data_IF_682793179116
#
_entry.id   IF_682793179116
#
_cell.length_a   1.000
_cell.length_b   1.000
_cell.length_c   1.000
_cell.angle_alpha   90.00
_cell.angle_beta   90.00
_cell.angle_gamma   90.00
#
_symmetry.space_group_name_H-M   'P 1'
#
loop_
_entity.id
_entity.type
_entity.pdbx_description
1 polymer ?
#
# COMPACT_ATOMS: atom_id res chain seq x y z
N UNK A 1 -1.44 -14.51 -27.47
CA UNK A 1 -0.25 -13.58 -27.84
C UNK A 1 -0.56 -11.90 -26.08
N UNK A 2 0.31 -12.23 -25.64
CA UNK A 2 1.00 -11.41 -24.38
C UNK A 2 1.59 -9.74 -25.84
N UNK A 3 0.36 -8.93 -25.37
CA UNK A 3 0.52 -7.57 -25.87
C UNK A 3 2.29 -7.32 -25.36
N UNK A 4 2.94 -6.95 -26.14
CA UNK A 4 4.44 -6.14 -25.50
C UNK A 4 4.00 -5.18 -25.03
N UNK A 5 4.41 -5.30 -23.89
CA UNK A 5 4.23 -3.87 -22.54
C UNK A 5 4.92 -2.65 -23.69
N UNK A 6 4.18 -1.59 -23.13
CA UNK A 6 5.37 -0.58 -23.99
C UNK A 6 6.16 -0.01 -23.28
N UNK A 7 7.16 0.48 -23.81
CA UNK A 7 8.65 1.19 -23.46
C UNK A 7 8.11 1.76 -21.61
N UNK A 8 7.44 2.71 -22.04
CA UNK A 8 7.14 2.84 -20.79
C UNK A 8 6.68 2.07 -19.71
N UNK A 9 6.13 1.36 -19.92
CA UNK A 9 5.37 0.18 -19.23
C UNK A 9 6.67 -0.47 -18.72
N UNK A 10 7.18 -0.75 -19.48
CA UNK A 10 9.06 -1.70 -19.36
C UNK A 10 9.46 -1.20 -18.30
N UNK A 11 9.70 0.46 -18.26
CA UNK A 11 10.68 1.52 -17.72
C UNK A 11 10.26 1.55 -15.94
N UNK A 12 8.90 1.46 -16.01
CA UNK A 12 7.87 1.62 -14.61
C UNK A 12 8.41 0.11 -14.08
N UNK A 13 7.78 -0.85 -14.95
CA UNK A 13 8.23 -2.26 -14.18
C UNK A 13 9.93 -2.30 -13.76
N UNK A 14 10.52 -2.15 -14.29
CA UNK A 14 12.14 -2.38 -14.06
C UNK A 14 12.60 -0.92 -12.52
N UNK A 15 11.65 -0.08 -12.62
CA UNK A 15 12.25 1.00 -11.59
C UNK A 15 11.29 0.83 -10.49
N UNK A 16 10.19 0.14 -10.65
CA UNK A 16 9.04 -0.59 -9.38
C UNK A 16 10.03 -1.29 -8.58
N UNK A 17 10.14 -2.07 -9.27
CA UNK A 17 11.45 -3.35 -8.24
C UNK A 17 12.35 -2.71 -7.83
N UNK A 18 12.60 -2.06 -8.29
CA UNK A 18 14.29 -1.45 -7.96
C UNK A 18 14.15 -0.44 -6.88
N UNK A 19 12.96 0.55 -6.77
CA UNK A 19 12.29 1.09 -5.88
C UNK A 19 12.19 0.55 -4.62
N UNK A 20 11.71 -0.26 -4.95
CA UNK A 20 10.85 -1.07 -3.91
C UNK A 20 11.86 -1.98 -3.17
N UNK A 21 12.93 -2.88 -3.83
CA UNK A 21 14.23 -3.52 -3.47
C UNK A 21 14.94 -2.75 -2.48
N UNK A 22 15.45 -1.75 -3.22
CA UNK A 22 16.50 -1.07 -3.22
C UNK A 22 16.55 0.68 -2.34
N UNK A 23 15.33 1.38 -2.10
CA UNK A 23 14.98 2.82 -2.03
C UNK A 23 14.83 3.18 -3.14
N UNK A 24 13.74 4.01 -3.25
CA UNK A 24 13.97 5.44 -4.19
C UNK A 24 14.85 6.09 -4.06
N UNK A 25 15.35 6.85 -2.80
CA UNK A 25 16.26 7.98 -3.45
C UNK A 25 17.60 7.11 -3.88
N UNK A 26 18.19 6.19 -3.31
CA UNK A 26 19.37 5.51 -3.38
C UNK A 26 19.48 4.66 -4.95
N UNK A 27 18.47 4.32 -5.87
CA UNK A 27 18.78 4.05 -7.12
C UNK A 27 18.56 5.54 -8.19
N UNK A 28 19.78 5.46 -8.74
CA UNK A 28 19.99 6.83 -10.01
C UNK A 28 19.32 6.29 -11.36
N UNK A 29 18.99 7.43 -12.03
CA UNK A 29 18.97 6.91 -13.09
C UNK A 29 19.50 6.26 -14.31
N UNK A 30 20.77 5.98 -13.92
CA UNK A 30 21.63 5.62 -14.43
C UNK A 30 21.11 3.90 -14.70
N UNK A 31 21.39 3.50 -12.83
CA UNK A 31 21.28 2.20 -12.59
C UNK A 31 19.68 1.68 -13.46
N UNK A 32 18.70 2.41 -13.50
CA UNK A 32 17.37 2.46 -14.01
C UNK A 32 17.52 1.90 -15.52
N UNK A 33 18.48 3.26 -16.94
CA UNK A 33 18.41 3.06 -17.53
C UNK A 33 19.40 1.73 -17.64
N UNK A 34 20.33 1.38 -17.52
CA UNK A 34 21.77 0.48 -17.55
C UNK A 34 20.35 -1.65 -17.06
N UNK A 35 19.35 -1.75 -16.67
CA UNK A 35 18.68 -2.45 -16.12
C UNK A 35 17.60 -2.75 -17.15
N UNK A 36 16.95 -1.60 -17.35
CA UNK A 36 15.60 -1.80 -18.64
C UNK A 36 16.12 -1.90 -20.24
N UNK A 37 17.63 -1.21 -20.19
CA UNK A 37 18.60 -1.57 -21.58
C UNK A 37 17.89 -0.50 -22.34
N UNK A 38 17.57 0.37 -22.04
CA UNK A 38 17.50 1.39 -22.69
C UNK A 38 18.57 2.71 -22.77
N UNK A 39 18.24 3.84 -23.37
CA UNK A 39 19.07 5.44 -23.17
C UNK A 39 18.23 6.01 -22.69
N UNK A 40 19.43 7.25 -21.45
CA UNK A 40 18.24 8.49 -21.01
C UNK A 40 17.48 8.67 -21.78
N UNK A 41 17.99 9.17 -23.01
CA UNK A 41 17.08 10.31 -23.37
C UNK A 41 15.98 9.32 -24.30
N UNK A 42 15.55 8.11 -23.87
CA UNK A 42 14.57 6.71 -23.86
C UNK A 42 13.40 7.38 -22.84
N UNK A 43 14.28 7.45 -21.29
CA UNK A 43 13.51 7.40 -20.30
C UNK A 43 13.45 8.77 -20.10
N UNK A 44 13.90 10.07 -20.19
CA UNK A 44 13.25 11.14 -20.12
C UNK A 44 12.30 11.67 -21.06
N UNK A 45 12.59 10.82 -22.68
CA UNK A 45 11.05 11.31 -23.53
C UNK A 45 9.62 10.25 -22.91
N UNK A 46 9.64 9.86 -21.84
CA UNK A 46 8.59 8.89 -21.00
C UNK A 46 8.56 9.45 -19.68
N UNK A 47 9.42 9.63 -18.79
CA UNK A 47 9.38 10.42 -17.50
C UNK A 47 10.41 11.53 -17.74
N UNK A 48 9.73 12.92 -17.73
CA UNK A 48 10.46 13.95 -17.60
C UNK A 48 11.66 14.63 -16.81
N UNK A 49 11.14 13.50 -15.07
CA UNK A 49 12.09 13.58 -13.96
C UNK A 49 12.13 12.56 -13.59
N UNK A 50 13.11 12.10 -12.48
CA UNK A 50 12.71 11.08 -11.87
C UNK A 50 11.60 10.71 -10.81
N UNK A 51 11.28 11.91 -10.23
CA UNK A 51 10.13 12.38 -9.47
C UNK A 51 8.71 12.10 -10.25
N UNK A 52 8.57 12.27 -11.15
CA UNK A 52 7.70 11.83 -12.01
C UNK A 52 7.73 10.08 -12.31
N UNK A 53 8.48 9.70 -12.22
CA UNK A 53 8.64 8.31 -12.55
C UNK A 53 8.08 7.67 -10.74
N UNK A 54 9.00 7.89 -9.90
CA UNK A 54 8.70 7.84 -8.44
C UNK A 54 6.87 7.84 -8.25
N UNK A 55 6.03 9.04 -9.03
CA UNK A 55 4.72 10.05 -8.55
C UNK A 55 4.39 8.06 -9.73
N UNK A 56 4.68 7.60 -10.86
CA UNK A 56 4.23 7.14 -11.88
C UNK A 56 3.93 5.53 -11.07
N UNK A 57 4.94 4.93 -10.21
CA UNK A 57 5.65 4.09 -9.47
C UNK A 57 4.20 3.92 -8.43
N UNK A 58 4.04 4.48 -7.65
CA UNK A 58 2.99 5.01 -6.52
C UNK A 58 1.70 4.80 -6.55
N UNK A 59 1.55 5.42 -7.92
CA UNK A 59 0.22 5.64 -8.64
C UNK A 59 -0.52 4.23 -8.99
N UNK A 60 0.64 3.05 -9.69
CA UNK A 60 0.28 1.89 -10.26
C UNK A 60 0.10 0.72 -9.18
N UNK A 61 1.27 1.27 -7.86
CA UNK A 61 0.42 0.51 -6.96
C UNK A 61 -0.46 0.73 -6.14
N UNK A 62 -1.13 2.15 -6.15
CA UNK A 62 -2.84 2.71 -5.28
C UNK A 62 -3.49 1.93 -5.81
N UNK A 63 -3.20 1.87 -7.49
CA UNK A 63 -4.57 1.11 -8.39
C UNK A 63 -4.31 -0.32 -8.25
N UNK A 64 -3.42 -0.97 -8.34
CA UNK A 64 -2.95 -2.42 -8.12
C UNK A 64 -3.86 -2.64 -6.35
N UNK A 65 -3.44 -2.02 -5.51
CA UNK A 65 -4.20 -2.44 -4.23
C UNK A 65 -5.78 -2.40 -3.85
N UNK A 66 -6.00 -0.61 -4.57
CA UNK A 66 -7.53 -0.81 -5.06
C UNK A 66 -8.45 -1.77 -5.34
N UNK A 67 -7.90 -2.13 -6.41
CA UNK A 67 -8.45 -3.09 -7.44
C UNK A 67 -8.79 -4.38 -6.33
N UNK A 68 -7.26 -4.65 -5.70
CA UNK A 68 -7.35 -6.18 -4.52
C UNK A 68 -8.46 -5.95 -3.35
N UNK A 69 -8.19 -5.04 -2.58
CA UNK A 69 -9.43 -4.61 -1.79
C UNK A 69 -10.82 -4.29 -1.84
N UNK A 70 -10.96 -4.18 -3.48
CA UNK A 70 -12.27 -3.97 -3.82
C UNK A 70 -12.57 -5.16 -4.07
N UNK A 71 -12.12 -5.93 -4.60
CA UNK A 71 -11.97 -7.37 -5.77
C UNK A 71 -12.85 -8.10 -3.62
N UNK A 72 -11.84 -7.72 -2.51
CA UNK A 72 -12.26 -8.88 -1.62
C UNK A 72 -13.30 -8.15 -0.81
N UNK A 73 -13.73 -6.81 -0.52
CA UNK A 73 -14.73 -6.77 -0.06
C UNK A 73 -16.14 -7.01 -1.11
N UNK A 74 -16.10 -6.77 -2.20
CA UNK A 74 -17.15 -7.15 -3.30
C UNK A 74 -17.81 -8.55 -2.80
N UNK A 75 -17.26 -9.60 -2.63
CA UNK A 75 -17.11 -10.96 -2.04
C UNK A 75 -18.10 -11.00 -0.44
N UNK A 76 -18.03 -9.92 0.33
CA UNK A 76 -18.74 -9.57 1.58
C UNK A 76 -20.12 -8.61 1.71
N UNK A 77 -20.60 -8.32 -0.11
CA UNK A 77 -22.13 -7.34 0.41
C UNK A 77 -22.68 -7.77 1.39
N UNK A 78 -23.01 -6.46 1.77
CA UNK A 78 -23.76 -6.40 2.82
C UNK A 78 -23.55 -6.89 4.31
N UNK A 79 -22.25 -7.07 4.18
CA UNK A 79 -21.56 -7.51 5.99
C UNK A 79 -20.75 -6.50 6.09
N UNK A 80 -20.73 -5.20 6.81
CA UNK A 80 -19.49 -4.10 6.78
C UNK A 80 -18.53 -5.32 7.74
N UNK A 81 -19.07 -5.67 8.77
CA UNK A 81 -18.06 -6.82 9.67
C UNK A 81 -16.90 -7.50 8.78
N UNK A 82 -17.70 -8.46 7.82
CA UNK A 82 -17.05 -9.19 7.07
C UNK A 82 -16.22 -8.20 5.79
N UNK A 83 -16.69 -6.99 5.42
CA UNK A 83 -15.90 -6.38 4.87
C UNK A 83 -14.47 -6.21 5.18
N UNK A 84 -14.51 -5.38 6.66
CA UNK A 84 -13.46 -4.98 7.10
C UNK A 84 -12.14 -6.22 7.59
N UNK A 85 -13.14 -7.29 7.91
CA UNK A 85 -12.44 -8.77 7.92
C UNK A 85 -11.19 -8.66 6.20
N UNK A 86 -12.45 -8.63 5.49
CA UNK A 86 -11.56 -8.63 3.99
C UNK A 86 -10.61 -8.21 3.40
N UNK A 87 -10.47 -6.32 3.91
CA UNK A 87 -9.71 -5.78 4.01
C UNK A 87 -8.37 -5.75 4.79
N UNK A 88 -8.43 -6.61 5.90
CA UNK A 88 -7.00 -6.93 6.64
C UNK A 88 -7.01 -7.85 5.85
N UNK A 89 -7.23 -9.37 5.45
CA UNK A 89 -7.13 -10.19 4.52
C UNK A 89 -6.11 -9.91 3.57
N UNK A 90 -6.45 -9.21 2.91
CA UNK A 90 -6.03 -8.22 1.40
C UNK A 90 -4.77 -7.75 1.90
N UNK A 91 -5.10 -7.42 2.68
CA UNK A 91 -3.58 -6.47 3.67
C UNK A 91 -3.01 -7.32 3.90
N UNK A 92 -2.63 -8.40 4.43
CA UNK A 92 -2.07 -9.74 4.90
C UNK A 92 -1.21 -10.40 3.61
N UNK A 93 -2.22 -10.21 2.54
CA UNK A 93 -1.74 -10.65 1.20
C UNK A 93 -1.25 -9.90 0.58
N UNK A 94 -0.61 -8.97 0.53
CA UNK A 94 0.31 -8.08 -0.02
C UNK A 94 1.52 -8.06 0.57
N UNK A 95 1.11 -8.72 1.89
CA UNK A 95 2.61 -8.78 2.84
C UNK A 95 2.96 -10.37 2.53
N UNK A 96 2.56 -11.03 1.47
CA UNK A 96 3.34 -12.49 1.28
C UNK A 96 4.97 -12.76 1.00
N UNK A 97 5.37 -13.40 0.35
CA UNK A 97 6.74 -13.65 0.32
C UNK A 97 7.35 -13.13 -0.85
N UNK A 98 8.02 -11.81 -1.06
CA UNK A 98 8.74 -11.00 -2.01
C UNK A 98 8.81 -9.50 -1.45
N UNK A 99 7.77 -9.04 -0.72
CA UNK A 99 7.26 -7.90 0.05
C UNK A 99 8.04 -8.07 1.30
N UNK A 100 9.49 -7.92 1.33
CA UNK A 100 10.41 -8.08 2.29
C UNK A 100 10.12 -6.15 2.57
N UNK A 101 10.18 -5.70 2.39
CA UNK A 101 10.30 -3.99 3.05
C UNK A 101 8.96 -3.49 3.24
N UNK A 102 7.81 -4.25 3.35
CA UNK A 102 6.84 -3.86 3.60
C UNK A 102 5.60 -2.97 3.21
N UNK A 103 5.01 -1.65 2.99
CA UNK A 103 4.38 -0.57 2.29
C UNK A 103 5.01 0.13 1.58
N UNK A 104 5.04 0.02 0.34
CA UNK A 104 5.68 0.96 -0.74
C UNK A 104 5.07 2.19 0.08
N UNK A 105 4.15 3.14 0.02
CA UNK A 105 3.39 3.97 0.77
C UNK A 105 4.34 4.44 2.03
N UNK A 106 4.42 3.90 2.83
CA UNK A 106 5.50 4.26 4.30
C UNK A 106 6.64 4.50 4.14
N UNK A 107 7.23 3.38 3.33
CA UNK A 107 8.61 3.60 2.68
C UNK A 107 9.21 4.94 1.92
N UNK A 108 8.00 5.37 1.05
CA UNK A 108 7.84 6.79 0.19
C UNK A 108 7.77 8.03 1.32
N UNK A 109 7.00 7.72 2.22
CA UNK A 109 6.98 9.03 3.51
C UNK A 109 8.25 8.95 3.86
N UNK A 110 9.02 8.19 4.35
CA UNK A 110 10.11 7.96 4.98
C UNK A 110 11.28 8.47 4.33
N UNK A 111 11.26 8.40 3.07
CA UNK A 111 12.22 8.94 2.14
C UNK A 111 11.82 10.33 2.00
N UNK A 112 10.66 10.55 1.76
CA UNK A 112 10.43 12.24 1.24
C UNK A 112 9.37 12.96 2.29
N UNK A 113 10.59 13.27 3.12
CA UNK A 113 10.06 13.96 4.46
C UNK A 113 9.32 15.77 3.91
N UNK A 114 9.75 16.64 3.00
CA UNK A 114 9.18 17.59 2.55
C UNK A 114 7.60 17.24 2.08
N UNK A 115 6.87 18.30 3.10
CA UNK A 115 5.22 18.00 3.04
C UNK A 115 4.64 17.83 1.50
N UNK A 116 5.38 18.92 0.97
CA UNK A 116 4.93 19.59 -0.59
C UNK A 116 5.50 19.12 -1.85
N UNK A 117 6.28 17.82 -1.48
CA UNK A 117 6.72 16.95 -2.16
C UNK A 117 5.65 15.77 -2.50
N UNK A 118 5.09 16.08 -4.56
CA UNK A 118 4.47 14.94 -5.14
C UNK A 118 4.68 13.76 -4.39
N UNK A 119 5.53 13.29 -3.99
CA UNK A 119 5.65 11.65 -3.84
C UNK A 119 5.21 11.76 -2.31
N UNK A 120 5.39 12.77 -1.57
CA UNK A 120 4.59 12.75 -0.20
C UNK A 120 2.95 13.13 0.27
N UNK A 121 2.86 13.70 -0.61
CA UNK A 121 1.04 14.19 -0.84
C UNK A 121 0.69 12.53 -1.28
N UNK A 122 1.00 11.85 -2.53
CA UNK A 122 0.27 10.64 -2.83
C UNK A 122 0.26 9.89 -1.51
N UNK A 123 1.50 9.72 -1.21
CA UNK A 123 1.30 8.91 -0.03
C UNK A 123 0.69 8.88 1.15
N UNK A 124 0.65 9.91 1.65
CA UNK A 124 -0.24 11.03 2.65
C UNK A 124 -1.68 10.16 2.04
N UNK A 125 -1.89 10.86 0.73
CA UNK A 125 -3.22 10.79 0.14
C UNK A 125 -3.64 9.28 0.09
N UNK A 126 -2.75 8.41 -0.19
CA UNK A 126 -3.12 6.91 0.32
C UNK A 126 -3.40 6.69 1.09
N UNK A 127 -2.73 6.79 2.27
CA UNK A 127 -2.97 6.65 3.84
C UNK A 127 -4.49 7.05 4.54
N UNK A 128 -4.54 8.45 4.19
CA UNK A 128 -6.00 8.74 4.42
C UNK A 128 -7.14 8.03 3.42
N UNK A 129 -7.21 7.67 2.48
CA UNK A 129 -7.96 7.32 1.83
C UNK A 129 -8.42 5.86 2.27
N UNK A 130 -7.30 4.69 2.61
CA UNK A 130 -7.56 3.82 3.47
C UNK A 130 -8.36 3.75 5.00
N UNK A 131 -7.64 5.07 5.51
CA UNK A 131 -8.77 5.31 6.86
C UNK A 131 -10.19 5.19 7.08
N UNK A 132 -10.15 6.36 5.75
CA UNK A 132 -11.58 6.98 5.47
C UNK A 132 -12.44 5.81 4.66
N UNK A 133 -11.74 4.29 4.32
CA UNK A 133 -12.61 3.90 3.66
C UNK A 133 -12.75 2.85 5.13
N UNK A 134 -12.16 2.34 5.99
CA UNK A 134 -12.15 1.63 7.26
C UNK A 134 -13.33 2.41 8.26
N UNK A 135 -13.38 4.14 8.15
CA UNK A 135 -14.15 4.35 9.02
C UNK A 135 -15.52 4.33 8.68
N UNK A 136 -16.16 4.19 7.11
CA UNK A 136 -17.17 3.75 7.08
C UNK A 136 -17.95 2.32 6.91
N UNK A 137 -17.04 1.91 7.06
CA UNK A 137 -17.35 0.28 6.90
C UNK A 137 -17.73 -0.11 8.69
N UNK A 138 -16.67 0.64 9.50
CA UNK A 138 -16.76 0.92 10.75
C UNK A 138 -18.45 1.56 11.41
N UNK A 139 -18.68 2.52 10.93
CA UNK A 139 -19.87 3.23 10.69
C UNK A 139 -21.21 2.35 10.25
N UNK A 140 -20.97 2.16 9.23
CA UNK A 140 -22.47 1.01 8.58
C UNK A 140 -22.09 -0.55 9.49
N UNK A 141 -21.17 -0.99 10.38
CA UNK A 141 -21.10 -2.30 11.26
C UNK A 141 -21.69 -1.52 12.47
N UNK A 142 -22.23 -0.52 12.76
CA UNK A 142 -22.75 0.09 14.24
C UNK A 142 -21.41 0.78 15.25
N UNK A 143 -20.66 0.39 14.84
CA UNK A 143 -19.39 1.18 15.56
C UNK A 143 -19.23 2.85 15.29
N UNK A 144 -19.89 3.36 16.03
CA UNK A 144 -20.01 5.05 15.85
C UNK A 144 -18.50 5.45 16.29
N UNK A 145 -17.35 5.27 16.96
CA UNK A 145 -16.41 5.38 17.66
C UNK A 145 -15.17 5.71 16.73
N UNK A 146 -14.53 6.52 16.25
CA UNK A 146 -13.44 6.73 15.61
C UNK A 146 -12.19 5.87 16.13
N UNK A 147 -12.15 5.66 17.70
CA UNK A 147 -11.06 5.02 18.05
C UNK A 147 -10.47 3.65 17.48
N UNK A 148 -12.10 3.19 16.68
CA UNK A 148 -11.89 1.73 16.20
C UNK A 148 -11.00 1.69 15.29
N UNK A 149 -11.22 2.91 14.72
CA UNK A 149 -10.77 3.26 12.63
C UNK A 149 -9.44 3.33 13.42
N UNK A 150 -8.76 4.54 14.15
CA UNK A 150 -7.60 4.74 14.76
C UNK A 150 -6.51 3.32 14.86
N UNK A 151 -7.29 2.92 15.88
CA UNK A 151 -6.79 1.56 16.49
C UNK A 151 -6.66 0.37 15.04
N UNK A 152 -7.28 0.33 14.61
CA UNK A 152 -7.39 -0.42 12.44
C UNK A 152 -5.85 -0.20 12.13
N UNK A 153 -5.40 1.23 11.63
CA UNK A 153 -5.00 1.94 11.10
C UNK A 153 -3.50 1.80 11.89
N UNK A 154 -3.30 1.75 12.93
CA UNK A 154 -2.19 1.83 14.14
C UNK A 154 -1.76 0.34 13.93
N UNK A 155 -2.63 -0.75 14.01
CA UNK A 155 -2.05 -1.82 14.00
C UNK A 155 -1.78 -2.62 12.21
N UNK A 156 -2.25 -1.96 11.73
CA UNK A 156 -2.04 -2.22 9.70
C UNK A 156 -0.60 -1.67 9.65
N UNK A 157 -0.59 -0.50 9.96
CA UNK A 157 0.61 -0.19 9.76
C UNK A 157 2.05 0.07 10.97
N UNK A 158 1.53 -0.87 11.88
CA UNK A 158 2.57 -1.62 12.16
C UNK A 158 2.74 -2.81 12.32
N UNK A 159 1.98 -3.77 11.51
CA UNK A 159 2.19 -4.68 11.09
C UNK A 159 2.89 -4.66 9.91
N UNK A 160 2.51 -3.51 8.57
CA UNK A 160 3.70 -3.54 7.64
C UNK A 160 5.30 -2.93 7.69
N UNK A 161 5.10 -2.17 8.95
CA UNK A 161 6.64 -1.64 9.26
C UNK A 161 7.83 -2.56 10.16
N UNK A 162 7.11 -3.70 10.58
CA UNK A 162 7.57 -4.61 11.29
C UNK A 162 8.39 -5.81 10.57
N UNK A 163 7.50 -6.10 9.13
CA UNK A 163 7.42 -6.81 8.25
C UNK A 163 9.46 -6.53 7.89
N UNK A 164 10.09 -5.76 7.97
CA UNK A 164 11.27 -5.55 7.53
C UNK A 164 12.26 -5.98 8.30
N UNK A 165 11.78 -6.10 9.89
CA UNK A 165 12.50 -5.74 11.30
C UNK A 165 12.62 -7.56 11.36
N UNK A 166 11.37 -8.11 11.02
CA UNK A 166 10.74 -9.55 12.01
C UNK A 166 10.15 -10.34 10.10
N UNK A 167 10.43 -10.23 9.68
CA UNK A 167 9.74 -10.94 8.21
C UNK A 167 8.16 -11.21 8.39
N UNK A 168 7.84 -12.08 7.38
CA UNK A 168 6.33 -12.28 7.40
C UNK A 168 5.73 -12.83 8.60
N UNK A 169 6.23 -13.44 9.41
CA UNK A 169 6.08 -14.85 9.96
C UNK A 169 6.35 -14.15 11.32
N UNK A 170 6.75 -12.79 11.67
CA UNK A 170 6.18 -11.82 12.84
C UNK A 170 5.46 -11.53 13.20
N UNK A 171 5.73 -10.36 13.96
CA UNK A 171 4.54 -9.74 14.70
C UNK A 171 3.31 -9.18 13.56
N UNK A 172 3.76 -9.11 12.30
CA UNK A 172 2.89 -9.24 11.18
C UNK A 172 1.92 -10.45 10.94
N UNK A 173 2.32 -11.11 11.24
CA UNK A 173 1.14 -12.93 11.26
C UNK A 173 0.16 -11.96 12.10
N UNK A 174 0.69 -11.32 13.61
CA UNK A 174 -0.63 -11.31 14.04
C UNK A 174 -1.71 -10.43 13.58
N UNK A 175 -1.52 -9.63 12.51
CA UNK A 175 -2.73 -8.32 12.23
C UNK A 175 -4.14 -9.21 12.18
N UNK A 176 -4.51 -10.15 11.62
CA UNK A 176 -5.68 -10.60 11.34
C UNK A 176 -6.59 -10.74 12.82
N UNK A 177 -5.42 -11.59 13.31
CA UNK A 177 -6.35 -11.81 14.70
C UNK A 177 -6.17 -10.23 16.18
N UNK A 178 -5.56 -9.88 15.88
CA UNK A 178 -5.67 -8.81 16.62
C UNK A 178 -7.04 -7.10 16.18
N UNK A 179 -6.94 -7.13 14.69
CA UNK A 179 -7.83 -6.70 14.25
C UNK A 179 -9.18 -7.57 14.46
N UNK A 180 -9.95 -8.51 14.28
CA UNK A 180 -10.47 -8.88 14.54
C UNK A 180 -10.90 -9.17 15.63
N UNK A 181 -10.30 -9.07 16.74
CA UNK A 181 -10.31 -8.92 18.13
C UNK A 181 -10.75 -7.52 18.63
N UNK A 182 -10.50 -6.69 17.89
CA UNK A 182 -10.33 -5.04 17.85
C UNK A 182 -11.99 -4.82 17.72
N UNK A 183 -12.24 -5.23 16.00
CA UNK A 183 -13.92 -5.34 15.52
C UNK A 183 -14.92 -5.92 16.27
N UNK A 184 -14.81 -7.27 16.99
CA UNK A 184 -15.69 -7.54 17.79
C UNK A 184 -16.08 -6.94 18.93
N UNK A 185 -14.78 -6.57 19.78
CA UNK A 185 -14.68 -6.03 21.08
C UNK A 185 -15.88 -4.61 21.00
N UNK A 186 -15.53 -3.46 19.73
CA UNK A 186 -16.08 -2.40 19.49
C UNK A 186 -17.69 -2.75 19.40
N UNK A 187 -17.74 -3.56 18.13
CA UNK A 187 -19.02 -4.51 18.03
C UNK A 187 -20.18 -4.67 19.19
N UNK A 188 -19.76 -5.60 19.95
CA UNK A 188 -20.26 -5.67 21.77
C UNK A 188 -20.73 -4.53 22.11
N UNK A 189 -19.44 -3.59 22.20
CA UNK A 189 -19.62 -2.29 23.11
C UNK A 189 -21.02 -1.56 22.10
N UNK A 190 -21.13 -1.43 21.44
CA UNK A 190 -22.09 -0.73 20.53
C UNK A 190 -23.60 -1.42 20.41
N UNK A 191 -23.71 -2.22 21.34
CA UNK A 191 -25.03 -3.30 21.52
C UNK A 191 -25.29 -2.81 23.17
N UNK A 192 -24.53 -2.96 23.89
CA UNK A 192 -24.40 -2.60 25.07
C UNK A 192 -24.96 -0.92 25.32
#
# INVERSE_FOLDING_TARGET
>A
MAARASVRQHILDVASELFYRDGIRSIGVDTIVEKAGISKATLYRHFTTKDELVVAYLEEQDHINWQHFDEAIAEHAGSPKEQMLALIDATVELLEPGYHRGCHFLNALAEFSEEDHPVHLLAVEYNRAIRMRLSRLCQQAGASDENLTDQLMLVINGALSSVPIYGFMGPAAQLKTIAAHLIDFYLEKAKA
#
